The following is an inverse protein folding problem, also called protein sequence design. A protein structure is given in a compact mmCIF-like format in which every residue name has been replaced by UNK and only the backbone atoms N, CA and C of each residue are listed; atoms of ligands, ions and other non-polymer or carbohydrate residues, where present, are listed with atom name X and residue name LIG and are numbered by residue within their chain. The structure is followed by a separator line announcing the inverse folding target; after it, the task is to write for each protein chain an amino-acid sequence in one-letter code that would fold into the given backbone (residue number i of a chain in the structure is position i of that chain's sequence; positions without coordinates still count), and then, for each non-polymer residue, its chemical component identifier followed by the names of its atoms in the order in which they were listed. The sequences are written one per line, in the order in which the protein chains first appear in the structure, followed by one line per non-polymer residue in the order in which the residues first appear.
data_IF_929451723872
#
_entry.id   IF_929451723872
#
_cell.length_a   1.000
_cell.length_b   1.000
_cell.length_c   1.000
_cell.angle_alpha   90.00
_cell.angle_beta   90.00
_cell.angle_gamma   90.00
#
_symmetry.space_group_name_H-M   'P 1'
#
loop_
_entity.id
_entity.type
_entity.pdbx_description
1 polymer ?
#
# COMPACT_ATOMS: atom_id res chain seq x y z
N UNK A 1 -0.42 -10.26 9.80
CA UNK A 1 0.09 -10.01 8.53
C UNK A 1 -0.19 -8.63 7.86
N UNK A 2 -1.52 -7.90 7.94
CA UNK A 2 -1.90 -6.83 7.30
C UNK A 2 -1.15 -5.75 7.53
N UNK A 3 -1.15 -5.48 9.34
CA UNK A 3 -0.30 -4.53 9.92
C UNK A 3 1.25 -4.44 9.59
N UNK A 4 1.85 -5.37 9.42
CA UNK A 4 3.20 -5.44 8.61
C UNK A 4 3.36 -4.84 7.53
N UNK A 5 2.41 -5.22 6.35
CA UNK A 5 2.45 -4.60 5.31
C UNK A 5 2.12 -3.30 5.44
N UNK A 6 1.67 -2.39 6.18
CA UNK A 6 1.71 -1.03 6.58
C UNK A 6 2.76 -0.33 7.13
N UNK A 7 3.04 -0.71 8.48
CA UNK A 7 4.28 -0.26 9.42
C UNK A 7 5.25 -0.25 9.19
N UNK A 8 5.66 -1.90 8.85
CA UNK A 8 6.65 -2.00 8.18
C UNK A 8 6.60 -2.03 6.46
N UNK A 9 5.79 -2.01 5.78
CA UNK A 9 6.16 -1.72 4.42
C UNK A 9 5.77 -0.07 3.67
N UNK A 10 4.12 0.25 3.58
CA UNK A 10 4.13 1.33 3.24
C UNK A 10 4.75 2.52 3.74
N UNK A 11 5.25 2.20 5.04
CA UNK A 11 5.69 3.49 6.17
C UNK A 11 7.42 3.51 5.61
N UNK A 12 7.60 2.76 5.35
CA UNK A 12 9.25 2.90 4.54
C UNK A 12 8.94 3.64 3.59
N UNK A 13 7.97 4.31 2.79
CA UNK A 13 7.91 5.54 1.78
C UNK A 13 7.61 6.85 2.20
N UNK A 14 7.54 6.98 3.65
CA UNK A 14 6.86 8.02 4.26
C UNK A 14 7.87 8.50 5.35
N UNK A 15 8.56 7.73 6.19
CA UNK A 15 9.35 7.76 7.28
C UNK A 15 10.94 8.41 6.79
N UNK A 16 11.73 9.68 6.92
CA UNK A 16 12.71 10.21 7.00
C UNK A 16 13.61 9.27 7.32
N UNK A 17 13.56 8.20 8.09
CA UNK A 17 14.48 7.45 8.73
C UNK A 17 15.07 6.17 7.53
N UNK A 18 14.01 6.13 6.67
CA UNK A 18 13.99 4.96 5.74
C UNK A 18 14.08 6.06 3.93
N UNK A 19 13.08 6.63 3.76
CA UNK A 19 13.41 7.17 2.57
C UNK A 19 13.21 6.50 1.57
N UNK A 20 12.54 5.44 1.06
CA UNK A 20 12.26 4.75 -0.02
C UNK A 20 11.91 5.77 -1.17
N UNK A 21 12.32 5.40 -2.35
CA UNK A 21 11.79 6.37 -3.36
C UNK A 21 12.25 7.56 -3.24
N UNK A 22 13.53 8.00 -2.49
CA UNK A 22 13.37 9.44 -1.86
C UNK A 22 13.83 10.45 -3.67
N UNK A 23 14.17 9.49 -4.51
CA UNK A 23 14.81 10.21 -6.13
C UNK A 23 13.55 10.09 -6.89
N UNK A 24 12.34 9.30 -6.34
CA UNK A 24 11.30 8.72 -7.62
C UNK A 24 10.18 9.57 -7.29
N UNK A 25 9.00 9.52 -8.49
CA UNK A 25 7.57 10.15 -8.21
C UNK A 25 6.95 8.41 -7.92
N UNK A 26 7.06 7.25 -8.01
CA UNK A 26 6.44 6.30 -7.95
C UNK A 26 7.48 4.63 -7.27
N UNK A 27 6.93 4.13 -7.08
CA UNK A 27 7.41 2.55 -6.34
C UNK A 27 6.28 1.69 -6.31
N UNK A 28 6.83 0.23 -6.58
CA UNK A 28 5.77 -0.87 -6.24
C UNK A 28 5.72 -1.46 -4.86
N UNK A 29 4.64 -2.32 -4.45
CA UNK A 29 4.76 -3.03 -3.58
C UNK A 29 4.15 -4.70 -3.70
N UNK A 30 4.83 -5.67 -3.48
CA UNK A 30 3.81 -7.25 -3.45
C UNK A 30 3.13 -7.67 -2.33
N UNK A 31 2.03 -7.99 -2.42
CA UNK A 31 1.03 -8.00 -1.59
C UNK A 31 0.93 -10.00 -1.95
N UNK A 32 0.23 -11.07 -0.93
CA UNK A 32 0.17 -11.81 -1.33
C UNK A 32 -1.47 -12.41 -0.55
N UNK A 33 -2.39 -13.03 -1.39
CA UNK A 33 -3.53 -13.34 -0.80
C UNK A 33 -3.54 -15.17 -0.68
N UNK A 34 -3.11 -15.47 0.94
CA UNK A 34 -3.29 -17.04 1.27
C UNK A 34 -4.55 -17.26 1.73
N UNK A 35 -4.74 -16.78 2.47
CA UNK A 35 -6.30 -17.41 3.39
C UNK A 35 -7.02 -16.43 3.75
N UNK A 36 -7.09 -14.96 3.45
CA UNK A 36 -8.22 -14.22 3.54
C UNK A 36 -8.84 -13.68 2.66
N UNK A 37 -10.28 -13.06 2.65
CA UNK A 37 -11.09 -12.14 1.22
C UNK A 37 -9.89 -11.22 1.13
N UNK A 38 -10.84 -11.10 0.02
CA UNK A 38 -10.04 -9.49 -0.48
C UNK A 38 -10.13 -8.12 0.36
N UNK A 39 -12.02 -8.71 0.68
CA UNK A 39 -12.60 -7.00 1.60
C UNK A 39 -11.89 -7.49 2.86
N UNK A 40 -11.72 -8.30 3.40
CA UNK A 40 -11.05 -8.05 4.65
C UNK A 40 -9.68 -7.45 5.10
N UNK A 41 -8.70 -8.02 3.72
CA UNK A 41 -7.61 -7.70 3.17
C UNK A 41 -7.00 -5.86 3.58
N UNK A 42 -7.97 -5.69 2.44
CA UNK A 42 -8.15 -4.44 1.99
C UNK A 42 -9.26 -3.48 3.72
N UNK A 43 -10.16 -3.65 3.86
CA UNK A 43 -10.51 -3.35 5.32
C UNK A 43 -9.43 -3.21 6.36
N UNK A 44 -8.16 -3.95 6.86
CA UNK A 44 -7.35 -4.53 7.53
C UNK A 44 -6.43 -3.05 7.06
N UNK A 45 -6.11 -3.52 6.30
CA UNK A 45 -4.83 -2.41 5.22
C UNK A 45 -5.40 -1.19 5.85
N UNK A 46 -6.92 -0.28 5.11
CA UNK A 46 -7.01 0.89 5.43
C UNK A 46 -7.09 1.11 6.54
N UNK A 47 -7.65 0.20 8.18
CA UNK A 47 -7.64 0.55 8.92
C UNK A 47 -6.53 0.78 9.51
N UNK A 48 -5.28 -0.32 9.18
CA UNK A 48 -4.16 0.49 10.14
C UNK A 48 -3.45 1.31 9.50
N UNK A 49 -3.67 1.83 8.07
CA UNK A 49 -3.24 2.96 7.15
C UNK A 49 -3.63 4.18 7.92
N UNK A 50 -5.02 3.93 7.96
CA UNK A 50 -6.09 5.46 9.02
C UNK A 50 -5.63 5.57 10.39
N UNK A 51 -5.56 4.55 11.01
CA UNK A 51 -4.69 4.73 12.54
C UNK A 51 -3.50 5.79 12.79
N UNK A 52 -2.90 5.37 11.17
CA UNK A 52 -1.02 5.96 11.65
C UNK A 52 -1.19 7.67 12.24
N UNK A 53 -0.11 8.39 12.28
CA UNK A 53 -0.29 9.50 12.85
C UNK A 53 0.10 10.69 11.27
N UNK A 54 0.48 9.52 10.34
CA UNK A 54 0.98 10.34 9.22
C UNK A 54 -0.11 10.40 7.97
N UNK A 55 -0.36 11.25 7.16
CA UNK A 55 -1.80 11.57 6.44
C UNK A 55 -1.83 9.87 5.10
N UNK A 56 -2.36 8.89 5.79
CA UNK A 56 -1.92 8.14 4.63
C UNK A 56 -3.66 7.56 4.35
N UNK A 57 -3.73 8.05 3.00
CA UNK A 57 -5.34 8.02 2.56
C UNK A 57 -5.25 6.54 2.26
N UNK A 58 -6.59 5.76 2.41
CA UNK A 58 -6.96 4.48 2.22
C UNK A 58 -6.42 4.47 0.48
N UNK A 59 -6.31 3.10 0.77
CA UNK A 59 -5.86 2.55 -0.70
C UNK A 59 -6.85 2.53 -1.87
N UNK A 60 -6.91 2.87 -3.12
CA UNK A 60 -7.74 2.76 -3.78
C UNK A 60 -7.58 1.84 -4.71
N UNK A 61 -8.80 0.80 -5.16
CA UNK A 61 -8.77 -0.21 -5.93
C UNK A 61 -8.87 0.05 -7.29
N UNK A 62 -7.99 -0.48 -8.19
CA UNK A 62 -8.24 0.04 -9.62
C UNK A 62 -9.41 -0.25 -10.18
N UNK A 63 -10.42 0.49 -11.08
CA UNK A 63 -11.37 0.40 -12.34
C UNK A 63 -11.73 -1.62 -12.54
N UNK A 64 -10.28 -1.94 -12.48
CA UNK A 64 -10.34 -3.77 -12.90
C UNK A 64 -11.31 -4.01 -11.35
N UNK A 65 -11.12 -4.01 -10.22
CA UNK A 65 -11.14 -4.62 -9.07
C UNK A 65 -10.43 -5.63 -9.15
N UNK A 66 -10.66 -6.34 -7.69
CA UNK A 66 -9.91 -7.58 -7.35
C UNK A 66 -10.34 -9.20 -8.54
N UNK A 67 -8.67 -9.04 -8.89
CA UNK A 67 -8.40 -10.07 -9.66
C UNK A 67 -8.42 -11.87 -8.95
N UNK A 68 -9.50 -12.43 -8.82
CA UNK A 68 -9.33 -13.62 -8.36
C UNK A 68 -8.52 -14.63 -9.15
N UNK A 69 -7.51 -15.76 -9.00
CA UNK A 69 -6.53 -16.50 -9.37
C UNK A 69 -5.21 -15.42 -10.64
N UNK A 70 -5.15 -14.35 -9.41
CA UNK A 70 -4.55 -13.29 -10.39
C UNK A 70 -3.96 -12.58 -9.96
N UNK A 71 -3.74 -10.86 -10.56
CA UNK A 71 -3.17 -10.19 -9.80
C UNK A 71 -3.93 -8.64 -9.56
N UNK A 72 -4.36 -8.23 -8.57
CA UNK A 72 -5.03 -7.49 -8.74
C UNK A 72 -4.30 -6.00 -8.03
N UNK A 73 -4.61 -4.98 -8.92
CA UNK A 73 -3.31 -3.70 -8.77
C UNK A 73 -4.46 -2.18 -7.60
N UNK A 74 -3.71 -1.82 -6.90
CA UNK A 74 -4.48 -0.91 -6.19
C UNK A 74 -3.27 -0.32 -5.89
N UNK A 75 -3.67 1.22 -5.70
CA UNK A 75 -2.83 2.66 -5.75
C UNK A 75 -2.87 3.40 -4.46
N UNK A 76 -1.82 4.11 -4.03
CA UNK A 76 -1.75 4.72 -2.94
C UNK A 76 -0.95 6.27 -3.50
N UNK A 77 -1.13 7.14 -2.78
CA UNK A 77 -0.80 8.34 -3.14
C UNK A 77 -0.60 8.62 -1.37
N UNK A 78 0.81 9.33 -1.22
CA UNK A 78 1.34 9.37 -0.29
C UNK A 78 2.03 10.71 -0.20
N UNK A 79 1.81 11.26 1.19
CA UNK A 79 2.64 13.23 1.15
C UNK A 79 3.89 12.66 2.13
N UNK A 80 5.02 13.13 1.56
CA UNK A 80 6.39 12.46 2.55
C UNK A 80 6.89 14.06 2.85
N UNK A 81 7.73 13.94 3.81
CA UNK A 81 8.51 15.03 4.57
C UNK A 81 9.71 15.68 3.53
N UNK A 82 9.96 14.97 2.77
CA UNK A 82 11.23 14.75 1.85
C UNK A 82 11.02 14.28 0.52
N UNK A 83 11.71 14.52 -0.53
CA UNK A 83 11.35 16.06 -1.58
C UNK A 83 9.79 16.07 -1.19
N UNK A 84 9.83 17.32 -1.43
CA UNK A 84 7.27 17.37 -1.21
C UNK A 84 7.34 16.98 -2.54
N UNK A 85 6.77 15.92 -3.36
CA UNK A 85 6.36 15.87 -4.12
C UNK A 85 5.09 14.63 -3.69
N UNK A 86 3.89 14.47 -4.20
CA UNK A 86 2.92 13.52 -4.02
C UNK A 86 3.78 12.71 -5.02
N UNK A 87 3.90 11.03 -3.78
CA UNK A 87 4.52 10.05 -4.27
C UNK A 87 3.66 8.82 -4.52
N UNK A 88 3.39 7.97 -5.39
CA UNK A 88 2.29 7.25 -5.78
C UNK A 88 3.45 5.36 -5.55
N UNK A 89 2.44 4.81 -4.35
CA UNK A 89 2.87 3.22 -4.38
C UNK A 89 1.75 2.65 -4.96
N UNK A 90 2.19 1.63 -5.71
CA UNK A 90 1.45 0.66 -6.70
C UNK A 90 1.89 -0.60 -5.68
N UNK A 91 -0.09 -1.39 -5.47
CA UNK A 91 0.15 -2.64 -4.61
C UNK A 91 -0.03 -3.58 -5.96
N UNK A 92 0.43 -4.74 -5.58
CA UNK A 92 -0.02 -5.76 -6.48
C UNK A 92 -0.13 -6.84 -6.17
N UNK A 93 -1.35 -7.22 -5.69
CA UNK A 93 -1.73 -8.02 -5.01
C UNK A 93 -1.67 -9.65 -5.25
N UNK A 94 -1.40 -10.20 -5.42
CA UNK A 94 -0.99 -11.78 -5.90
C UNK A 94 -1.67 -12.76 -5.53
N UNK A 95 -2.90 -13.03 -5.72
CA UNK A 95 -3.92 -14.49 -5.54
C UNK A 95 -3.53 -15.50 -5.63
N UNK A 96 -2.67 -16.39 -4.66
CA UNK A 96 -2.24 -17.69 -4.35
C UNK A 96 -2.87 -18.65 -4.00
N UNK A 97 -3.98 -18.51 -3.45
CA UNK A 97 -5.12 -18.98 -2.96
C UNK A 97 -5.34 -20.71 -3.81
#
# INVERSE_FOLDING_TARGET
MNENYVSEGIRRFITAPHKYGKDDDASGMIGYVQNMSFVDILSEVNAVASAAPETVLPLNLSSLGWQTGGVSELTHDLSRPFPVTTFRLYHFWVDVR
#
